data_IF_587387209192
#
_entry.id   IF_587387209192
#
_cell.length_a   1.000
_cell.length_b   1.000
_cell.length_c   1.000
_cell.angle_alpha   90.00
_cell.angle_beta   90.00
_cell.angle_gamma   90.00
#
_symmetry.space_group_name_H-M   'P 1'
#
loop_
_entity.id
_entity.type
_entity.pdbx_description
1 polymer ?
#
# COMPACT_ATOMS: atom_id res chain seq x y z
N UNK A 1 -41.80 11.90 -0.48
CA UNK A 1 -40.43 11.34 0.04
C UNK A 1 -40.94 10.49 0.83
N UNK A 2 -40.35 8.88 0.61
CA UNK A 2 -40.47 7.66 0.80
C UNK A 2 -39.63 7.16 0.42
N UNK A 3 -39.19 6.50 1.90
CA UNK A 3 -37.52 6.32 1.56
C UNK A 3 -37.15 5.06 1.32
N UNK A 4 -37.46 4.09 0.08
CA UNK A 4 -37.13 3.37 -0.16
C UNK A 4 -36.59 3.06 -1.50
N UNK A 5 -35.20 3.37 -1.60
CA UNK A 5 -34.60 3.38 -3.06
C UNK A 5 -33.46 4.23 -2.76
N UNK A 6 -32.62 3.99 -2.04
CA UNK A 6 -31.01 3.98 -1.52
C UNK A 6 -30.29 3.54 -0.86
N UNK A 7 -29.91 1.75 -1.50
CA UNK A 7 -29.46 0.86 -0.80
C UNK A 7 -28.93 0.13 -2.30
N UNK A 8 -29.35 0.06 -3.34
CA UNK A 8 -29.09 -0.66 -4.92
C UNK A 8 -27.80 -0.80 -5.33
N UNK A 9 -26.71 0.34 -4.97
CA UNK A 9 -25.70 0.86 -5.07
C UNK A 9 -24.30 0.70 -4.94
N UNK A 10 -24.42 -0.53 -3.84
CA UNK A 10 -23.00 -1.02 -3.40
C UNK A 10 -22.86 -2.25 -3.97
N UNK A 11 -22.50 -2.06 -5.65
CA UNK A 11 -21.63 -2.81 -6.05
C UNK A 11 -20.15 -3.27 -5.34
N UNK A 12 -20.60 -4.19 -4.75
CA UNK A 12 -19.39 -5.03 -4.39
C UNK A 12 -18.04 -4.96 -5.73
N UNK A 13 -17.28 -4.51 -6.11
CA UNK A 13 -16.47 -4.52 -7.12
C UNK A 13 -16.35 -5.68 -7.05
N UNK A 14 -16.67 -6.87 -8.03
CA UNK A 14 -16.49 -8.11 -8.80
C UNK A 14 -15.63 -8.80 -9.27
N UNK A 15 -14.57 -7.60 -9.81
CA UNK A 15 -12.86 -7.32 -9.98
C UNK A 15 -11.87 -7.18 -9.40
N UNK A 16 -12.01 -7.63 -7.92
CA UNK A 16 -11.26 -7.66 -6.81
C UNK A 16 -11.05 -9.32 -6.55
N UNK A 17 -10.44 -10.23 -7.45
CA UNK A 17 -9.64 -11.68 -6.81
C UNK A 17 -9.32 -11.37 -5.79
N UNK A 18 -10.02 -12.64 -4.60
CA UNK A 18 -9.62 -12.22 -3.20
C UNK A 18 -8.21 -12.63 -3.30
N UNK A 19 -7.20 -13.69 -4.08
CA UNK A 19 -5.83 -13.82 -3.55
C UNK A 19 -5.21 -13.23 -4.27
N UNK A 20 -5.11 -11.79 -5.02
CA UNK A 20 -4.56 -11.05 -5.53
C UNK A 20 -4.50 -10.22 -4.60
N UNK A 21 -5.81 -9.41 -3.88
CA UNK A 21 -5.63 -8.67 -2.83
C UNK A 21 -4.52 -9.22 -1.64
N UNK A 22 -5.06 -10.56 -1.23
CA UNK A 22 -3.86 -11.45 0.21
C UNK A 22 -2.43 -11.39 -0.32
N UNK A 23 -2.15 -11.63 -1.45
CA UNK A 23 -0.85 -11.12 -2.23
C UNK A 23 -0.19 -10.30 -1.97
N UNK A 24 -0.77 -8.94 -2.45
CA UNK A 24 -1.07 -7.54 -2.46
C UNK A 24 -0.25 -7.13 -0.97
N UNK A 25 -1.30 -7.14 -0.01
CA UNK A 25 -1.36 -7.02 1.28
C UNK A 25 0.22 -8.15 2.17
N UNK A 26 0.40 -8.82 1.94
CA UNK A 26 1.04 -9.92 1.90
C UNK A 26 2.06 -9.08 1.69
N UNK A 27 2.67 -8.53 0.53
CA UNK A 27 4.01 -8.03 -0.27
C UNK A 27 3.76 -6.78 0.78
N UNK A 28 3.19 -6.03 0.89
CA UNK A 28 3.36 -4.49 1.51
C UNK A 28 3.94 -4.51 3.10
N UNK A 29 3.33 -6.07 3.63
CA UNK A 29 3.70 -6.18 5.35
C UNK A 29 4.80 -6.72 5.21
N UNK A 30 5.05 -7.65 4.07
CA UNK A 30 6.31 -8.49 4.17
C UNK A 30 7.81 -7.80 3.97
N UNK A 31 7.92 -6.57 3.16
CA UNK A 31 8.76 -5.56 3.02
C UNK A 31 8.69 -4.90 4.03
N UNK A 32 7.73 -4.13 4.89
CA UNK A 32 8.21 -3.58 5.87
C UNK A 32 8.15 -4.14 7.20
N UNK A 33 8.51 -5.37 7.51
CA UNK A 33 8.48 -6.50 8.07
C UNK A 33 10.43 -6.66 8.54
N UNK A 34 11.02 -7.02 6.84
CA UNK A 34 12.24 -7.12 6.34
C UNK A 34 12.95 -5.96 6.91
N UNK A 35 12.45 -4.54 6.75
CA UNK A 35 13.21 -3.14 7.06
C UNK A 35 13.55 -3.05 8.17
N UNK A 36 12.70 -3.61 9.37
CA UNK A 36 12.63 -3.78 11.13
C UNK A 36 12.62 -2.48 11.40
N UNK A 37 11.77 -1.53 10.63
CA UNK A 37 11.24 -0.18 10.93
C UNK A 37 8.99 -0.85 11.61
N UNK A 38 8.70 0.50 12.52
CA UNK A 38 7.34 0.51 12.69
C UNK A 38 6.70 1.05 11.15
N UNK A 39 5.55 1.34 10.91
CA UNK A 39 4.64 2.11 10.09
C UNK A 39 5.19 2.86 10.02
N UNK A 40 5.18 4.44 10.98
CA UNK A 40 5.01 5.03 10.55
C UNK A 40 6.44 5.66 10.17
N UNK A 41 7.42 4.84 10.64
CA UNK A 41 8.98 4.87 10.19
C UNK A 41 9.31 4.56 8.62
N UNK A 42 8.04 3.59 8.52
CA UNK A 42 8.49 3.12 6.92
C UNK A 42 7.85 4.16 5.91
N UNK A 43 6.93 4.43 6.32
CA UNK A 43 6.10 5.35 5.61
C UNK A 43 7.15 6.89 5.83
N UNK A 44 7.92 7.87 6.73
CA UNK A 44 8.81 8.09 6.64
C UNK A 44 10.29 8.24 5.45
N UNK A 45 10.72 6.79 5.92
CA UNK A 45 11.51 7.06 5.06
C UNK A 45 11.41 6.38 3.68
N UNK A 46 10.67 5.97 3.24
CA UNK A 46 10.44 5.96 1.68
C UNK A 46 9.16 6.72 1.03
N UNK A 47 9.34 7.89 1.36
CA UNK A 47 8.19 8.70 1.38
C UNK A 47 6.51 8.21 0.81
N UNK A 48 6.21 7.39 1.30
CA UNK A 48 4.76 6.64 1.65
C UNK A 48 3.42 7.38 2.25
N UNK A 49 2.83 8.11 1.70
CA UNK A 49 1.69 8.56 2.93
C UNK A 49 1.22 7.80 3.58
N UNK A 50 1.11 7.67 5.13
CA UNK A 50 0.89 6.77 6.22
C UNK A 50 -0.45 6.33 5.93
N UNK A 51 -1.86 6.81 5.89
CA UNK A 51 -2.49 6.21 5.37
C UNK A 51 -3.04 6.04 4.24
N UNK A 52 -2.47 5.97 3.27
CA UNK A 52 -2.18 5.07 2.24
C UNK A 52 -1.66 3.38 2.61
N UNK A 53 -0.37 3.29 2.97
CA UNK A 53 0.56 2.66 3.89
C UNK A 53 -0.21 2.00 4.86
N UNK A 54 -1.48 2.44 5.73
CA UNK A 54 -2.61 1.88 6.15
C UNK A 54 -3.60 1.09 5.64
N UNK A 55 -3.64 1.62 4.80
CA UNK A 55 -5.08 1.46 3.97
C UNK A 55 -4.44 0.09 2.97
N UNK A 56 -3.67 0.09 2.16
CA UNK A 56 -2.66 -1.28 1.79
C UNK A 56 -2.27 -2.05 2.69
N UNK A 57 -1.53 -1.75 4.22
CA UNK A 57 -2.02 -3.41 4.78
C UNK A 57 -2.98 -3.82 5.39
N UNK A 58 -4.37 -2.73 5.58
CA UNK A 58 -5.58 -3.14 6.00
C UNK A 58 -6.27 -3.66 4.48
N UNK A 59 -5.38 -3.79 3.38
CA UNK A 59 -5.66 -4.85 2.03
C UNK A 59 -7.38 -3.62 2.07
N UNK A 60 -7.44 -2.85 1.99
CA UNK A 60 -8.68 -2.00 1.92
C UNK A 60 -8.92 -1.23 0.66
N UNK A 61 -7.31 -1.37 0.12
CA UNK A 61 -7.13 -0.23 -1.64
C UNK A 61 -5.83 -1.57 -1.97
N UNK A 62 -5.79 -1.91 -3.24
CA UNK A 62 -4.65 -2.04 -3.78
C UNK A 62 -3.43 -1.52 -4.29
N UNK A 63 -2.56 -1.72 -4.06
CA UNK A 63 -1.18 -0.95 -4.93
C UNK A 63 -1.40 -1.69 -6.52
N UNK A 64 -1.32 -0.36 -7.19
CA UNK A 64 -1.05 -0.16 -8.51
C UNK A 64 0.15 -1.16 -9.17
N UNK A 65 0.44 -0.98 -10.33
CA UNK A 65 1.66 -1.13 -10.66
C UNK A 65 3.48 -0.96 -10.11
N UNK A 66 2.93 0.88 -10.04
CA UNK A 66 3.94 1.88 -9.95
C UNK A 66 4.66 1.43 -8.70
N UNK A 67 3.35 1.42 -7.55
CA UNK A 67 3.39 0.94 -6.18
C UNK A 67 4.14 -0.08 -6.07
N UNK A 68 3.60 -1.47 -6.54
CA UNK A 68 3.98 -2.61 -6.39
C UNK A 68 5.59 -2.79 -7.00
N UNK A 69 6.12 -1.95 -8.27
CA UNK A 69 7.13 -2.07 -8.57
C UNK A 69 8.02 -1.27 -7.61
N UNK A 70 7.51 0.08 -6.98
CA UNK A 70 8.41 0.48 -6.00
C UNK A 70 8.45 -0.37 -5.04
N UNK A 71 7.71 -1.47 -4.09
CA UNK A 71 7.81 -1.87 -3.24
C UNK A 71 9.08 -2.96 -3.30
N UNK A 72 8.85 -3.30 -4.65
CA UNK A 72 10.03 -4.83 -4.90
C UNK A 72 11.66 -3.85 -4.95
N UNK A 73 11.51 -3.08 -5.19
CA UNK A 73 13.17 -1.65 -5.19
C UNK A 73 13.58 -1.53 -3.67
N UNK A 74 12.37 -1.66 -3.03
CA UNK A 74 12.89 -1.16 -1.74
C UNK A 74 13.05 -2.32 -0.91
N UNK A 75 12.03 -3.30 -1.52
CA UNK A 75 12.94 -4.85 -0.74
C UNK A 75 14.55 -5.57 -0.98
N UNK A 76 14.89 -5.24 -2.22
CA UNK A 76 16.36 -5.64 -2.98
C UNK A 76 17.34 -4.44 -2.46
N UNK A 77 17.07 -3.17 -2.42
CA UNK A 77 17.75 -1.61 -2.13
C UNK A 77 17.43 -1.20 -1.16
N UNK A 78 16.87 -1.23 0.03
CA UNK A 78 16.19 -0.21 0.57
C UNK A 78 17.62 1.12 0.98
N UNK A 79 18.91 0.95 1.20
CA UNK A 79 19.58 1.97 1.24
C UNK A 79 19.84 3.22 -0.08
N UNK A 80 19.61 2.34 -0.90
CA UNK A 80 19.63 3.42 -2.17
C UNK A 80 18.39 4.13 -2.56
N UNK A 81 17.23 3.40 -2.24
CA UNK A 81 15.94 4.10 -2.19
C UNK A 81 15.96 5.48 -1.17
N UNK A 82 16.26 5.08 -0.18
CA UNK A 82 16.63 6.36 0.92
C UNK A 82 17.64 7.37 1.00
N UNK A 83 18.57 6.74 0.17
CA UNK A 83 20.06 8.09 -0.18
C UNK A 83 18.83 8.70 -1.46
N UNK A 84 18.55 8.54 -2.31
CA UNK A 84 17.69 8.99 -3.42
C UNK A 84 16.50 9.84 -2.91
N UNK A 85 16.43 9.45 -2.29
CA UNK A 85 14.85 10.44 -1.83
C UNK A 85 15.41 11.39 -0.48
N UNK A 86 16.52 11.56 -0.10
CA UNK A 86 17.26 12.59 0.59
C UNK A 86 18.12 12.87 0.06
N UNK A 87 18.46 13.11 -1.55
CA UNK A 87 18.96 13.91 -2.32
C UNK A 87 18.00 13.95 -2.78
N UNK A 88 16.63 14.13 -3.15
CA UNK A 88 15.91 14.74 -4.24
C UNK A 88 14.87 15.80 -3.22
N UNK A 89 14.94 15.71 -1.76
CA UNK A 89 14.33 16.23 -0.58
C UNK A 89 13.42 15.92 0.09
N UNK A 90 13.06 14.91 -0.37
CA UNK A 90 11.97 13.97 0.41
C UNK A 90 12.34 13.46 2.18
#
# INVERSE_FOLDING_TARGET
MTRTEAIADLAIDDAAQPGQSRSARALVQAVRWRSGLSQAEFARAFAIPLEQLAALELGQVRPDAAFTAYLRVIDHAPDVVREALERAGH
#
